data_IF_483838538269
#
_entry.id   IF_483838538269
#
_cell.length_a   1.000
_cell.length_b   1.000
_cell.length_c   1.000
_cell.angle_alpha   90.00
_cell.angle_beta   90.00
_cell.angle_gamma   90.00
#
_symmetry.space_group_name_H-M   'P 1'
#
loop_
_entity.id
_entity.type
_entity.pdbx_description
1 polymer ?
#
# COMPACT_ATOMS: atom_id res chain seq x y z
N UNK A 1 1.36 20.35 -11.10
CA UNK A 1 2.19 19.67 -9.37
C UNK A 1 1.36 21.38 -8.34
N UNK A 2 0.36 20.67 -7.44
CA UNK A 2 0.05 21.24 -6.79
C UNK A 2 0.76 20.96 -5.52
N UNK A 3 0.45 22.11 -4.54
CA UNK A 3 1.05 22.38 -3.11
C UNK A 3 0.21 22.77 -2.25
N UNK A 4 -0.38 21.24 -1.24
CA UNK A 4 -1.03 21.22 -0.35
C UNK A 4 -0.97 19.98 0.41
N UNK A 5 -1.69 19.85 1.47
CA UNK A 5 -2.01 18.38 2.58
C UNK A 5 -2.57 17.88 1.59
N UNK A 6 -2.50 16.27 1.43
CA UNK A 6 -3.11 15.34 0.49
C UNK A 6 -4.56 14.91 1.29
N UNK A 7 -4.50 14.69 2.58
CA UNK A 7 -5.27 14.46 3.61
C UNK A 7 -6.21 15.41 4.17
N UNK A 8 -5.73 16.35 4.15
CA UNK A 8 -6.75 17.81 4.44
C UNK A 8 -7.15 18.40 3.88
N UNK A 9 -6.68 18.50 2.45
CA UNK A 9 -7.59 19.56 1.56
C UNK A 9 -6.67 18.58 -0.22
N UNK A 10 -6.80 17.94 -0.69
CA UNK A 10 -6.98 17.60 -2.10
C UNK A 10 -6.63 18.27 -3.08
N UNK A 11 -5.56 18.36 -3.91
CA UNK A 11 -6.00 20.10 -5.23
C UNK A 11 -5.95 19.07 -6.57
N UNK A 12 -5.89 18.06 -6.23
CA UNK A 12 -6.32 17.06 -7.78
C UNK A 12 -8.00 17.07 -7.89
N UNK A 13 -8.09 17.80 -8.68
CA UNK A 13 -9.95 17.39 -8.53
C UNK A 13 -10.16 17.37 -9.89
N UNK A 14 -11.46 16.92 -10.17
CA UNK A 14 -12.35 16.82 -11.19
C UNK A 14 -13.83 16.94 -11.37
N UNK A 15 -14.71 18.16 -11.68
CA UNK A 15 -16.09 18.34 -11.78
C UNK A 15 -16.47 18.27 -10.27
N UNK A 16 -15.52 18.41 -8.83
CA UNK A 16 -15.40 18.99 -7.38
C UNK A 16 -15.16 17.93 -7.07
N UNK A 17 -14.72 16.55 -7.03
CA UNK A 17 -14.08 15.26 -6.45
C UNK A 17 -12.98 15.53 -7.09
N UNK A 18 -12.61 14.18 -6.34
CA UNK A 18 -10.56 13.88 -6.10
C UNK A 18 -10.98 13.16 -7.96
N UNK A 19 -10.09 13.39 -8.40
CA UNK A 19 -9.37 13.08 -9.94
C UNK A 19 -9.30 11.73 -9.57
N UNK A 20 -9.86 10.87 -10.69
CA UNK A 20 -9.56 9.44 -10.45
C UNK A 20 -8.70 8.79 -11.79
N UNK A 21 -7.82 8.11 -11.40
CA UNK A 21 -7.03 7.61 -12.24
C UNK A 21 -6.69 5.65 -12.75
N UNK A 22 -6.09 5.73 -13.67
CA UNK A 22 -6.20 4.24 -14.01
C UNK A 22 -4.87 3.45 -12.97
N UNK A 23 -3.78 4.41 -12.99
CA UNK A 23 -2.62 4.02 -12.13
C UNK A 23 -2.18 4.91 -11.30
N UNK A 24 -1.80 4.16 -9.59
CA UNK A 24 -1.43 5.34 -8.54
C UNK A 24 -0.31 5.04 -7.76
N UNK A 25 1.00 5.76 -7.71
CA UNK A 25 2.02 5.22 -7.47
C UNK A 25 2.46 6.23 -6.35
N UNK A 26 2.73 5.61 -5.18
CA UNK A 26 3.32 6.79 -4.67
C UNK A 26 4.29 5.92 -2.75
N UNK A 27 5.07 7.52 -2.49
CA UNK A 27 5.57 6.77 -1.26
C UNK A 27 5.38 7.90 -0.10
N UNK A 28 4.35 7.62 0.39
CA UNK A 28 3.46 8.61 1.42
C UNK A 28 4.61 8.65 2.91
N UNK A 29 4.64 9.72 3.30
CA UNK A 29 5.74 10.05 4.56
C UNK A 29 4.91 8.73 5.34
N UNK A 30 6.12 8.16 6.22
CA UNK A 30 5.66 7.01 7.14
C UNK A 30 5.61 7.95 8.20
N UNK A 31 4.07 7.05 9.20
CA UNK A 31 4.05 7.17 10.02
C UNK A 31 4.00 8.97 10.63
N UNK A 32 3.26 9.69 10.19
CA UNK A 32 2.58 10.72 10.69
C UNK A 32 1.59 10.75 11.26
N UNK A 33 1.35 11.76 12.22
CA UNK A 33 -0.34 12.31 12.49
C UNK A 33 -0.55 13.11 11.56
N UNK A 34 -1.94 12.98 11.28
CA UNK A 34 -2.82 13.69 10.47
C UNK A 34 -4.32 14.75 11.27
N UNK A 35 -4.69 15.51 10.79
CA UNK A 35 -6.04 15.98 11.64
C UNK A 35 -7.55 16.05 11.06
N UNK A 36 -8.85 15.50 11.45
CA UNK A 36 -9.60 15.77 10.21
C UNK A 36 -10.28 16.95 10.84
N UNK A 37 -10.03 18.26 11.52
CA UNK A 37 -10.34 19.67 11.95
C UNK A 37 -11.10 20.40 10.86
N UNK A 38 -9.67 19.77 9.33
CA UNK A 38 -10.08 20.77 8.47
C UNK A 38 -10.13 19.78 7.49
N UNK A 39 -10.34 18.64 7.07
CA UNK A 39 -10.65 18.10 6.43
C UNK A 39 -11.99 18.06 5.12
N UNK A 40 -11.70 18.12 4.07
CA UNK A 40 -12.63 18.69 2.93
C UNK A 40 -13.72 17.71 2.26
N UNK A 41 -12.48 16.81 2.16
CA UNK A 41 -13.22 15.41 1.60
C UNK A 41 -12.96 13.92 2.49
N UNK A 42 -14.37 14.03 3.54
CA UNK A 42 -14.90 13.29 4.27
C UNK A 42 -15.15 11.52 3.57
N UNK A 43 -15.67 11.79 3.06
CA UNK A 43 -16.32 10.34 2.09
C UNK A 43 -15.49 9.58 1.39
N UNK A 44 -13.89 9.66 1.25
CA UNK A 44 -13.33 9.22 1.09
C UNK A 44 -12.60 8.20 1.38
N UNK A 45 -12.89 8.05 2.79
CA UNK A 45 -12.71 7.35 3.88
C UNK A 45 -13.51 6.40 4.51
N UNK A 46 -13.65 5.06 4.57
CA UNK A 46 -14.43 4.45 5.14
C UNK A 46 -14.26 3.71 6.57
N UNK A 47 -12.94 4.35 7.11
CA UNK A 47 -12.60 4.08 8.98
C UNK A 47 -11.58 5.12 8.49
N UNK A 48 -11.36 5.85 10.04
CA UNK A 48 -10.54 6.34 10.32
C UNK A 48 -9.47 5.69 11.38
N UNK A 49 -8.41 6.26 11.18
CA UNK A 49 -7.09 5.82 12.29
C UNK A 49 -7.26 6.60 13.62
N UNK A 50 -6.58 6.72 14.45
CA UNK A 50 -6.10 7.57 15.33
C UNK A 50 -5.32 9.09 14.77
N UNK A 51 -6.21 10.09 14.94
CA UNK A 51 -5.25 11.11 14.81
C UNK A 51 -3.39 11.18 15.56
N UNK A 52 -3.55 10.45 16.40
CA UNK A 52 -2.58 10.72 17.15
C UNK A 52 -1.51 9.19 17.04
N UNK A 53 -0.42 9.52 17.36
CA UNK A 53 0.56 8.07 17.74
C UNK A 53 0.90 7.68 16.42
N UNK A 54 0.85 8.57 15.11
CA UNK A 54 1.58 8.08 14.23
C UNK A 54 1.14 7.13 13.35
N UNK A 55 -0.12 7.16 12.63
CA UNK A 55 -1.05 6.28 11.93
C UNK A 55 -2.07 6.83 11.07
N UNK A 56 -1.12 7.91 10.16
CA UNK A 56 -1.77 8.38 8.96
C UNK A 56 -1.66 7.54 7.79
N UNK A 57 -0.43 6.45 8.14
CA UNK A 57 -0.36 5.29 7.00
C UNK A 57 -1.61 4.98 6.24
N UNK A 58 -2.61 4.26 6.57
CA UNK A 58 -3.37 4.12 6.17
C UNK A 58 -4.61 4.80 5.93
N UNK A 59 -4.76 6.42 5.73
CA UNK A 59 -5.36 6.78 5.61
C UNK A 59 -4.91 7.43 3.73
N UNK A 60 -3.37 7.80 3.63
CA UNK A 60 -3.47 7.76 2.44
C UNK A 60 -3.64 6.30 1.59
N UNK A 61 -3.43 5.30 1.78
CA UNK A 61 -4.09 4.02 1.25
C UNK A 61 -5.50 4.62 0.98
N UNK A 62 -6.67 4.91 2.20
CA UNK A 62 -7.75 5.14 1.76
C UNK A 62 -8.41 6.04 0.51
N UNK A 63 -7.24 7.53 0.58
CA UNK A 63 -7.28 8.63 -0.76
C UNK A 63 -6.87 8.28 -1.56
N UNK A 64 -5.82 7.26 -1.65
CA UNK A 64 -5.38 6.45 -3.17
C UNK A 64 -6.28 5.76 -3.49
N UNK A 65 -6.57 4.75 -2.91
CA UNK A 65 -7.97 4.25 -3.85
C UNK A 65 -9.06 5.17 -3.62
N UNK A 66 -9.46 5.83 -3.38
CA UNK A 66 -10.97 6.23 -4.29
C UNK A 66 -10.07 7.13 -5.15
N UNK A 67 -8.78 7.71 -5.33
CA UNK A 67 -8.24 8.59 -6.31
C UNK A 67 -8.42 7.48 -7.54
N UNK A 68 -8.79 5.98 -7.25
CA UNK A 68 -8.59 4.64 -8.59
C UNK A 68 -9.59 4.90 -9.01
N UNK A 69 -9.95 5.06 -10.63
CA UNK A 69 -10.87 4.36 -11.62
C UNK A 69 -11.56 2.93 -10.97
N UNK A 70 -12.65 2.47 -11.20
CA UNK A 70 -13.20 0.84 -11.01
C UNK A 70 -12.24 -0.33 -11.85
N UNK A 71 -11.38 0.11 -12.48
CA UNK A 71 -9.86 -0.67 -13.45
C UNK A 71 -8.82 -0.76 -12.71
N UNK A 72 -8.60 0.56 -11.90
CA UNK A 72 -7.72 1.15 -11.61
C UNK A 72 -6.79 0.27 -10.54
N UNK A 73 -5.33 0.31 -10.74
CA UNK A 73 -4.34 -0.22 -9.69
C UNK A 73 -3.46 0.68 -9.41
N UNK A 74 -2.93 0.39 -8.05
CA UNK A 74 -2.69 1.16 -6.91
C UNK A 74 -1.03 0.63 -6.60
N UNK A 75 0.25 1.20 -6.31
CA UNK A 75 1.48 0.05 -5.82
C UNK A 75 1.95 1.33 -4.81
N UNK A 76 2.07 0.93 -4.02
CA UNK A 76 2.27 2.04 -2.53
C UNK A 76 3.43 1.36 -1.72
N UNK A 77 4.33 2.20 -1.28
CA UNK A 77 5.30 1.96 0.02
C UNK A 77 4.55 2.17 1.08
N UNK A 78 4.96 1.15 2.39
CA UNK A 78 3.77 1.61 3.51
C UNK A 78 5.16 0.61 4.40
N UNK A 79 5.15 0.99 5.60
CA UNK A 79 5.46 0.64 6.76
C UNK A 79 5.20 -0.41 7.33
N UNK A 80 5.78 -1.76 7.42
CA UNK A 80 5.12 -2.86 7.84
C UNK A 80 4.22 -3.12 9.10
N UNK A 81 4.04 -1.69 9.72
CA UNK A 81 3.32 -1.77 11.03
C UNK A 81 1.52 -1.64 10.38
N UNK A 82 1.29 -1.12 9.24
CA UNK A 82 -0.12 -1.06 8.64
C UNK A 82 -0.33 -2.34 8.24
N UNK A 83 0.50 -3.91 8.54
CA UNK A 83 0.04 -4.85 7.80
C UNK A 83 -0.72 -6.26 9.60
N UNK A 84 -0.11 -5.42 10.62
CA UNK A 84 -0.48 -5.76 11.53
C UNK A 84 -1.29 -5.13 12.66
N UNK A 85 -0.78 -3.94 12.61
CA UNK A 85 -1.44 -3.04 13.93
C UNK A 85 -2.89 -3.23 14.15
N UNK A 86 -3.26 -3.51 15.43
CA UNK A 86 -4.90 -3.55 15.63
C UNK A 86 -6.09 -2.11 15.79
N UNK A 87 -6.70 -2.36 16.49
CA UNK A 87 -8.31 -1.33 16.32
C UNK A 87 -8.46 -0.94 15.04
N UNK A 88 -8.03 0.26 14.91
CA UNK A 88 -9.34 1.35 13.39
C UNK A 88 -8.04 0.44 12.56
N UNK A 89 -7.07 0.54 12.27
CA UNK A 89 -6.00 -0.27 11.43
C UNK A 89 -6.21 -1.70 11.16
N UNK A 90 -7.08 -2.23 12.34
CA UNK A 90 -7.37 -3.70 11.89
C UNK A 90 -8.34 -4.06 10.94
N UNK A 91 -9.72 -2.66 11.71
CA UNK A 91 -10.61 -2.53 10.89
C UNK A 91 -10.68 -2.15 9.27
N UNK A 92 -9.75 -1.26 9.04
CA UNK A 92 -10.03 -0.63 7.53
C UNK A 92 -8.98 -1.89 6.68
N UNK A 93 -7.90 -2.92 7.37
CA UNK A 93 -7.47 -3.86 6.66
C UNK A 93 -8.81 -5.16 6.29
N UNK A 94 -9.35 -5.24 7.53
CA UNK A 94 -10.80 -6.02 7.11
C UNK A 94 -11.46 -5.46 5.88
N UNK A 95 -12.49 -4.18 5.70
CA UNK A 95 -12.84 -3.44 4.70
C UNK A 95 -11.81 -3.68 3.38
N UNK A 96 -10.74 -3.27 3.58
CA UNK A 96 -9.59 -3.41 2.06
C UNK A 96 -9.45 -5.14 1.79
N UNK A 97 -9.39 -6.25 2.50
CA UNK A 97 -9.77 -8.01 2.18
C UNK A 97 -10.96 -7.81 1.88
N UNK A 98 -12.12 -7.76 2.34
CA UNK A 98 -12.97 -8.10 2.37
C UNK A 98 -13.83 -7.75 0.50
N UNK A 99 -13.53 -6.15 0.13
CA UNK A 99 -13.92 -5.96 -0.67
C UNK A 99 -12.81 -6.25 -2.26
N UNK A 100 -11.95 -7.35 -1.74
CA UNK A 100 -10.81 -7.35 -2.39
C UNK A 100 -10.04 -6.70 -3.44
N UNK A 101 -10.04 -5.76 -2.46
CA UNK A 101 -8.85 -4.90 -3.11
C UNK A 101 -7.31 -4.77 -3.10
N UNK A 102 -7.05 -5.35 -2.43
CA UNK A 102 -5.36 -6.91 -2.09
C UNK A 102 -5.46 -6.79 -3.20
N UNK A 103 -4.37 -6.63 -3.42
CA UNK A 103 -4.01 -7.85 -5.10
C UNK A 103 -2.54 -8.83 -4.39
N UNK A 104 -1.78 -7.56 -3.85
CA UNK A 104 -0.39 -8.38 -3.49
C UNK A 104 0.25 -7.48 -2.12
N UNK A 105 0.94 -8.09 -0.90
CA UNK A 105 1.43 -7.38 -0.20
C UNK A 105 3.35 -7.97 -0.60
N UNK A 106 4.39 -7.48 -1.00
CA UNK A 106 5.41 -7.30 -1.19
C UNK A 106 6.49 -6.74 0.29
N UNK A 107 6.75 -7.57 0.58
CA UNK A 107 7.59 -7.25 1.85
C UNK A 107 9.21 -6.93 1.25
N UNK A 108 9.85 -5.78 1.58
CA UNK A 108 10.82 -5.56 0.76
C UNK A 108 12.17 -5.72 1.94
N UNK A 109 13.55 -5.94 1.85
CA UNK A 109 14.26 -5.50 2.56
C UNK A 109 14.38 -4.47 3.52
N UNK A 110 15.30 -4.76 4.70
CA UNK A 110 15.54 -3.87 5.27
C UNK A 110 16.82 -2.85 4.79
N UNK A 111 16.20 -1.48 5.26
CA UNK A 111 17.35 -0.69 5.19
C UNK A 111 17.88 0.06 3.15
N UNK A 112 16.68 -0.14 2.92
CA UNK A 112 16.34 0.53 1.47
C UNK A 112 16.19 1.93 1.55
N UNK A 113 15.70 2.37 2.28
CA UNK A 113 15.22 3.68 2.03
C UNK A 113 16.02 4.80 3.35
N UNK A 114 16.05 6.04 3.17
CA UNK A 114 17.06 6.67 3.41
C UNK A 114 16.17 7.28 4.76
N UNK A 115 17.40 7.41 6.30
CA UNK A 115 16.37 8.19 7.31
C UNK A 115 15.46 6.93 7.83
N UNK A 116 15.81 5.79 7.68
CA UNK A 116 15.00 4.68 8.65
C UNK A 116 15.04 3.23 8.23
N UNK A 117 15.23 3.01 9.92
CA UNK A 117 15.65 1.03 9.24
C UNK A 117 14.37 0.50 9.09
N UNK A 118 13.46 0.80 9.34
CA UNK A 118 11.45 0.49 9.56
C UNK A 118 11.76 -0.26 8.18
N UNK A 119 11.41 -1.50 8.47
CA UNK A 119 11.30 -2.43 7.00
C UNK A 119 10.10 -1.77 6.18
N UNK A 120 10.20 -1.73 5.33
CA UNK A 120 8.56 -1.47 4.80
C UNK A 120 8.07 -2.28 3.39
N UNK A 121 7.09 -2.39 2.87
CA UNK A 121 6.47 -3.74 1.83
C UNK A 121 5.93 -2.42 0.82
N UNK A 122 5.80 -2.72 -0.27
CA UNK A 122 4.92 -2.45 -1.55
C UNK A 122 3.23 -3.52 -1.20
N UNK A 123 2.58 -2.16 -1.06
CA UNK A 123 0.99 -2.55 -1.42
C UNK A 123 0.26 -2.65 -2.48
N UNK A 124 -0.19 -3.50 -2.92
CA UNK A 124 -0.35 -3.90 -4.32
C UNK A 124 -2.08 -3.58 -4.21
N UNK A 125 -2.97 -2.72 -4.60
CA UNK A 125 -4.04 -3.02 -4.96
C UNK A 125 -5.13 -2.93 -6.37
N UNK A 126 -5.56 -3.55 -6.43
CA UNK A 126 -6.59 -3.92 -7.67
C UNK A 126 -7.61 -3.68 -7.83
N UNK A 127 -8.77 -2.88 -8.50
CA UNK A 127 -9.76 -2.86 -8.72
C UNK A 127 -10.70 -3.64 -9.40
N UNK A 128 -10.48 -4.51 -10.07
CA UNK A 128 -10.75 -5.42 -11.20
C UNK A 128 -10.07 -6.30 -11.00
N UNK A 129 -9.83 -7.01 -10.21
CA UNK A 129 -9.13 -8.70 -9.96
C UNK A 129 -9.64 -9.60 -10.69
N UNK A 130 -8.61 -10.37 -11.81
CA UNK A 130 -9.11 -11.71 -12.52
C UNK A 130 -9.86 -12.64 -11.40
N UNK A 131 -11.28 -13.24 -12.45
CA UNK A 131 -11.48 -14.25 -11.42
C UNK A 131 -10.58 -15.32 -10.85
N UNK A 132 -9.67 -15.54 -11.31
CA UNK A 132 -9.02 -16.48 -10.96
C UNK A 132 -7.91 -16.15 -9.58
N UNK A 133 -8.26 -14.63 -9.66
CA UNK A 133 -7.28 -14.19 -8.52
C UNK A 133 -8.89 -13.95 -7.22
N UNK A 134 -10.00 -14.08 -7.84
CA UNK A 134 -11.29 -13.07 -6.70
C UNK A 134 -10.60 -13.62 -5.02
N UNK A 135 -10.37 -13.11 -3.90
CA UNK A 135 -10.75 -13.27 -3.17
C UNK A 135 -9.10 -13.70 -2.21
N UNK A 136 -8.05 -13.82 -2.75
CA UNK A 136 -6.84 -14.48 -3.11
C UNK A 136 -5.91 -13.25 -2.98
N UNK A 137 -5.04 -12.96 -1.85
CA UNK A 137 -3.84 -12.18 -1.69
C UNK A 137 -2.66 -12.79 -2.31
N UNK A 138 -1.49 -12.17 -2.90
CA UNK A 138 -0.34 -12.97 -2.84
C UNK A 138 0.41 -12.49 -2.37
N UNK A 139 1.28 -13.11 -0.85
CA UNK A 139 2.48 -12.57 -0.35
C UNK A 139 3.52 -12.98 -1.06
N UNK A 140 4.64 -12.07 -1.10
CA UNK A 140 5.97 -11.93 -1.32
C UNK A 140 6.69 -11.86 -0.52
N UNK A 141 7.91 -12.57 0.34
CA UNK A 141 8.83 -12.34 1.17
C UNK A 141 10.09 -12.17 0.33
N UNK A 142 10.27 -10.74 -0.07
CA UNK A 142 11.85 -9.94 -0.46
C UNK A 142 12.99 -9.47 0.03
N UNK A 143 12.57 -10.07 1.92
CA UNK A 143 13.47 -9.08 2.69
C UNK A 143 14.88 -9.83 2.77
N UNK A 144 15.47 -10.91 1.93
CA UNK A 144 16.52 -11.49 1.97
C UNK A 144 17.38 -11.39 0.36
N UNK A 145 16.32 -10.01 -0.36
CA UNK A 145 16.42 -10.03 -1.74
C UNK A 145 17.56 -8.54 -1.76
N UNK A 146 18.60 -8.64 -1.72
CA UNK A 146 19.66 -7.10 -1.76
C UNK A 146 21.13 -7.34 -2.18
N UNK A 147 21.58 -6.62 -2.00
CA UNK A 147 23.09 -6.05 -1.91
C UNK A 147 23.21 -5.50 -0.53
N UNK A 148 24.31 -5.96 0.31
CA UNK A 148 24.92 -5.05 1.67
C UNK A 148 25.17 -3.65 1.18
N UNK A 149 24.51 -2.59 1.76
CA UNK A 149 25.58 -1.34 1.59
C UNK A 149 25.85 -1.25 2.78
N UNK A 150 27.33 -0.02 2.91
CA UNK A 150 27.80 0.95 3.76
C UNK A 150 26.52 1.82 4.49
N UNK A 151 25.73 2.12 4.18
CA UNK A 151 24.59 3.41 4.53
C UNK A 151 22.91 2.40 4.33
N UNK A 152 23.00 1.88 3.32
CA UNK A 152 21.82 1.64 2.60
C UNK A 152 21.52 -0.07 2.11
N UNK A 153 21.11 -0.61 1.71
CA UNK A 153 20.97 -2.01 1.23
C UNK A 153 20.28 -1.43 -0.56
N UNK A 154 20.53 -1.92 -1.34
CA UNK A 154 20.25 -1.87 -2.91
C UNK A 154 19.39 -3.03 -3.13
N UNK A 155 18.24 -2.94 -4.08
CA UNK A 155 17.95 -4.09 -4.83
C UNK A 155 18.99 -4.04 -5.74
N UNK A 156 19.19 -5.44 -6.07
CA UNK A 156 20.03 -5.66 -7.42
C UNK A 156 19.02 -5.91 -8.43
N UNK A 157 19.18 -5.38 -9.84
CA UNK A 157 18.10 -6.59 -11.34
C UNK A 157 17.78 -7.34 -10.72
N UNK A 158 18.54 -8.39 -10.84
CA UNK A 158 18.08 -9.80 -10.32
C UNK A 158 17.04 -10.09 -9.08
N UNK A 159 17.72 -8.90 -8.10
CA UNK A 159 16.65 -8.98 -6.88
C UNK A 159 15.32 -8.41 -7.50
N UNK A 160 14.85 -7.34 -8.10
CA UNK A 160 13.60 -6.96 -9.01
C UNK A 160 13.01 -7.82 -9.96
N UNK A 161 14.15 -8.47 -10.56
CA UNK A 161 13.42 -9.36 -11.96
C UNK A 161 12.92 -10.40 -11.39
N UNK A 162 13.26 -10.97 -9.88
CA UNK A 162 12.59 -12.20 -9.25
C UNK A 162 10.98 -11.62 -9.08
N UNK A 163 11.52 -10.49 -8.27
CA UNK A 163 9.81 -10.53 -7.57
C UNK A 163 8.80 -9.90 -8.20
N UNK A 164 9.50 -9.11 -9.42
CA UNK A 164 8.72 -8.83 -10.50
C UNK A 164 7.81 -10.15 -11.56
N UNK A 165 8.59 -11.07 -11.72
CA UNK A 165 8.31 -12.66 -12.72
C UNK A 165 7.48 -13.19 -11.43
N UNK A 166 7.76 -13.28 -10.47
CA UNK A 166 6.73 -13.74 -9.04
C UNK A 166 5.44 -13.03 -8.92
N UNK A 167 5.43 -11.72 -9.10
CA UNK A 167 4.65 -10.97 -8.88
C UNK A 167 3.31 -11.20 -10.50
N UNK A 168 4.12 -11.09 -11.05
CA UNK A 168 3.12 -11.26 -12.91
C UNK A 168 2.53 -12.41 -13.32
N UNK A 169 3.34 -13.88 -12.57
CA UNK A 169 3.13 -14.70 -13.01
C UNK A 169 2.41 -15.72 -11.71
N UNK A 170 2.15 -14.99 -10.66
CA UNK A 170 1.39 -15.11 -9.58
C UNK A 170 1.91 -16.90 -9.01
N UNK A 171 3.44 -16.58 -9.01
CA UNK A 171 3.90 -18.01 -9.09
C UNK A 171 4.41 -18.24 -7.39
N UNK A 172 4.31 -19.20 -6.99
CA UNK A 172 4.31 -20.08 -5.48
C UNK A 172 5.40 -20.48 -5.50
N UNK A 173 6.35 -20.11 -4.43
CA UNK A 173 7.70 -20.87 -4.29
C UNK A 173 8.03 -20.49 -2.93
N UNK A 174 8.48 -22.34 -2.12
CA UNK A 174 8.26 -22.58 -0.64
C UNK A 174 9.04 -21.12 -0.22
N UNK A 175 8.57 -20.58 1.13
CA UNK A 175 9.57 -19.70 2.05
C UNK A 175 9.88 -18.30 1.38
N UNK A 176 8.86 -17.97 0.49
CA UNK A 176 9.40 -16.90 -0.99
C UNK A 176 7.95 -15.99 -0.94
N UNK A 177 7.29 -16.92 -1.59
CA UNK A 177 5.90 -16.97 -1.96
C UNK A 177 4.41 -17.29 -2.09
N UNK A 178 3.60 -17.23 -1.58
CA UNK A 178 2.05 -17.88 -1.36
C UNK A 178 1.03 -17.32 -1.94
N UNK A 179 0.04 -17.65 -2.29
CA UNK A 179 -1.23 -16.91 -2.98
C UNK A 179 -2.48 -17.68 -1.92
N UNK A 180 -2.83 -16.61 -1.20
CA UNK A 180 -3.79 -17.01 0.26
C UNK A 180 -4.96 -16.36 -0.05
N UNK A 181 -6.15 -17.69 0.39
CA UNK A 181 -7.46 -17.03 -0.08
C UNK A 181 -7.70 -16.34 1.66
N UNK A 182 -8.54 -15.42 1.05
CA UNK A 182 -9.09 -14.97 2.32
C UNK A 182 -9.62 -14.84 3.64
N UNK A 183 -9.89 -16.22 3.79
CA UNK A 183 -10.54 -17.06 4.59
C UNK A 183 -9.48 -17.86 5.53
N UNK A 184 -8.52 -18.00 4.72
CA UNK A 184 -7.18 -18.57 5.98
C UNK A 184 -6.85 -17.32 6.61
#
# INVERSE_FOLDING_TARGET
IENGDTLEDPQILENGQVRKFDRVLANPPFSQNYSRANMTFTHRFREWCPETGKKADLMFVQHMLASLKPNGHMATIMPHGVLFRGGKEKLIREILINDDLIEAVISLPPGLFYGTGIPACVLVCNKSKPDALRDKVLFINADREYAEGKNQNKLRPEDIEKIDYVFTHKREIQKYSRLVDKTE
#
